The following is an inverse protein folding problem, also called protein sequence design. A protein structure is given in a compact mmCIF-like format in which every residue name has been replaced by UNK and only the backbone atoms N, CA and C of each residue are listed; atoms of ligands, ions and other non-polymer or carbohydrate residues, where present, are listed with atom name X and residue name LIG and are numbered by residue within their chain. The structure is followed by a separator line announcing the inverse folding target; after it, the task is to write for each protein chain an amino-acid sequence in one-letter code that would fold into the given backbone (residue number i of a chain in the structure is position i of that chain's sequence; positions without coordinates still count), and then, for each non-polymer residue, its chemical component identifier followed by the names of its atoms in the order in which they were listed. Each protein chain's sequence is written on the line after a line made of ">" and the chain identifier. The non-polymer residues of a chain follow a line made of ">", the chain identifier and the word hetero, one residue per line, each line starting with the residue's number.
data_IF_835425725116
#
_entry.id   IF_835425725116
#
_cell.length_a   1.000
_cell.length_b   1.000
_cell.length_c   1.000
_cell.angle_alpha   90.00
_cell.angle_beta   90.00
_cell.angle_gamma   90.00
#
_symmetry.space_group_name_H-M   'P 1'
#
loop_
_entity.id
_entity.type
_entity.pdbx_description
1 polymer ?
#
# COMPACT_ATOMS: atom_id res chain seq x y z
N UNK A 1 2.27 -8.40 15.41
CA UNK A 1 3.32 -9.28 15.41
C UNK A 1 3.17 -9.89 13.61
N UNK A 2 4.40 -10.27 13.12
CA UNK A 2 4.10 -11.28 11.64
C UNK A 2 3.91 -12.46 12.28
N UNK A 3 2.79 -12.51 10.93
CA UNK A 3 2.02 -14.04 10.83
C UNK A 3 2.55 -14.68 9.51
N UNK A 4 2.32 -16.07 9.76
CA UNK A 4 2.69 -16.12 8.50
C UNK A 4 1.72 -17.29 7.65
N UNK A 5 1.57 -17.03 6.85
CA UNK A 5 0.30 -17.35 5.62
C UNK A 5 0.67 -18.38 4.97
N UNK A 6 2.05 -18.44 4.54
CA UNK A 6 2.38 -19.61 3.48
C UNK A 6 3.69 -19.72 3.80
N UNK A 7 4.48 -21.09 3.29
CA UNK A 7 6.19 -21.08 3.40
C UNK A 7 6.36 -20.09 3.34
N UNK A 8 6.34 -18.95 2.28
CA UNK A 8 7.90 -18.02 2.18
C UNK A 8 7.17 -16.37 2.67
N UNK A 9 5.55 -16.71 2.89
CA UNK A 9 5.08 -15.22 2.87
C UNK A 9 4.34 -14.97 4.40
N UNK A 10 4.77 -13.88 5.44
CA UNK A 10 4.78 -13.77 5.81
C UNK A 10 3.82 -11.57 5.97
N UNK A 11 2.93 -11.62 6.81
CA UNK A 11 1.80 -10.55 6.72
C UNK A 11 2.27 -10.18 8.56
N UNK A 12 2.46 -8.49 8.52
CA UNK A 12 2.27 -7.98 9.83
C UNK A 12 0.40 -7.04 9.43
N UNK A 13 -0.33 -7.70 10.42
CA UNK A 13 -1.75 -7.43 10.12
C UNK A 13 -2.47 -5.92 10.45
N UNK A 14 -2.80 -5.09 9.58
CA UNK A 14 -3.47 -3.53 9.44
C UNK A 14 -3.63 -3.29 11.06
N UNK A 15 -3.60 -2.19 11.60
CA UNK A 15 -3.62 -1.39 12.71
C UNK A 15 -4.73 0.28 12.26
N UNK A 16 -5.95 -0.05 12.22
CA UNK A 16 -6.68 0.84 12.22
C UNK A 16 -6.42 2.81 12.31
N UNK A 17 -6.23 2.17 13.65
CA UNK A 17 -5.95 4.12 14.52
C UNK A 17 -5.33 4.73 13.80
N UNK A 18 -4.34 4.48 13.46
CA UNK A 18 -3.37 5.29 12.86
C UNK A 18 -2.97 5.06 11.08
N UNK A 19 -4.32 4.38 10.71
CA UNK A 19 -4.33 3.68 9.42
C UNK A 19 -2.51 3.25 8.67
N UNK A 20 -2.65 2.06 9.25
CA UNK A 20 -1.36 1.24 9.43
C UNK A 20 -1.81 -0.52 8.45
N UNK A 21 -1.80 0.24 6.86
CA UNK A 21 -1.55 -1.06 6.21
C UNK A 21 -1.03 -2.29 6.65
N UNK A 22 -1.80 -3.62 6.03
CA UNK A 22 -1.12 -4.83 6.24
C UNK A 22 0.24 -4.61 5.22
N UNK A 23 1.56 -5.49 6.15
CA UNK A 23 2.56 -4.83 5.37
C UNK A 23 3.36 -6.75 5.47
N UNK A 24 3.38 -7.21 4.00
CA UNK A 24 3.74 -8.17 3.50
C UNK A 24 5.46 -8.43 3.51
N UNK A 25 6.18 -9.53 4.20
CA UNK A 25 7.10 -9.80 3.85
C UNK A 25 7.52 -11.17 3.63
N UNK A 26 8.19 -11.55 2.03
CA UNK A 26 8.40 -12.33 1.27
C UNK A 26 9.70 -12.64 1.38
N UNK A 27 9.99 -13.87 1.77
CA UNK A 27 11.43 -14.65 2.33
C UNK A 27 12.14 -15.42 1.28
N UNK A 28 12.66 -15.30 0.47
CA UNK A 28 13.77 -15.76 -0.55
C UNK A 28 14.76 -16.97 0.32
N UNK A 29 15.61 -17.62 -0.70
CA UNK A 29 16.90 -18.31 0.11
C UNK A 29 17.88 -17.34 0.35
N UNK A 30 17.90 -16.25 -0.74
CA UNK A 30 19.24 -15.19 -0.83
C UNK A 30 18.69 -13.33 -0.25
N UNK A 31 17.36 -13.40 -0.19
CA UNK A 31 17.00 -12.39 0.04
C UNK A 31 15.46 -11.93 0.64
N UNK A 32 15.32 -10.98 1.35
CA UNK A 32 13.82 -11.04 1.52
C UNK A 32 13.20 -9.50 0.89
N UNK A 33 11.54 -9.43 0.56
CA UNK A 33 11.21 -8.39 0.06
C UNK A 33 10.21 -7.71 0.88
N UNK A 34 10.19 -6.72 1.40
CA UNK A 34 9.06 -5.79 2.05
C UNK A 34 7.87 -5.75 0.93
N UNK A 35 6.86 -5.53 0.89
CA UNK A 35 5.60 -5.21 0.26
C UNK A 35 5.02 -4.08 0.78
N UNK A 36 5.20 -2.41 0.85
CA UNK A 36 4.70 -1.50 1.24
C UNK A 36 5.72 -1.08 2.41
N UNK A 37 5.51 -0.08 2.90
CA UNK A 37 7.02 0.36 3.52
C UNK A 37 6.09 0.87 5.19
N UNK A 38 5.22 0.68 5.22
CA UNK A 38 4.47 1.19 6.50
C UNK A 38 4.28 3.11 6.22
N UNK A 39 3.53 3.61 7.33
CA UNK A 39 3.59 4.71 7.20
C UNK A 39 4.12 6.14 8.21
N UNK A 40 5.05 5.45 9.12
CA UNK A 40 6.12 6.49 9.46
C UNK A 40 7.16 5.53 9.86
N UNK A 41 7.99 6.54 10.33
CA UNK A 41 9.42 5.52 10.83
C UNK A 41 9.60 5.27 12.07
N UNK A 42 8.37 5.98 12.79
CA UNK A 42 8.31 5.32 14.40
C UNK A 42 7.60 3.49 13.81
N UNK A 43 6.67 3.17 12.95
CA UNK A 43 5.88 2.34 12.63
C UNK A 43 7.13 1.36 11.68
N UNK A 44 7.69 2.09 10.80
CA UNK A 44 8.73 0.77 10.80
C UNK A 44 10.24 0.39 11.44
N UNK A 45 10.46 1.43 12.57
CA UNK A 45 11.04 0.70 13.90
C UNK A 45 10.11 -0.58 14.70
N UNK A 46 9.29 -0.34 14.41
CA UNK A 46 8.08 -1.17 14.99
C UNK A 46 8.22 -2.57 14.62
N UNK A 47 8.14 -2.38 13.35
CA UNK A 47 8.04 -3.55 12.37
C UNK A 47 9.27 -4.18 12.31
N UNK A 48 10.60 -3.62 12.31
CA UNK A 48 12.02 -4.01 12.31
C UNK A 48 11.98 -4.60 13.75
N UNK A 49 11.56 -3.99 14.63
CA UNK A 49 12.09 -4.94 15.84
C UNK A 49 10.59 -6.63 16.54
N UNK A 50 9.89 -5.97 15.38
CA UNK A 50 8.56 -7.32 15.09
C UNK A 50 9.70 -8.65 14.98
N UNK A 51 9.81 -8.20 13.28
CA UNK A 51 10.92 -8.93 12.72
C UNK A 51 11.81 -9.93 13.49
N UNK A 52 12.56 -8.79 14.02
CA UNK A 52 13.76 -9.35 15.21
C UNK A 52 13.65 -10.68 15.90
N UNK A 53 12.39 -10.29 16.50
CA UNK A 53 12.08 -11.18 17.78
C UNK A 53 11.40 -12.28 17.05
N UNK A 54 10.89 -12.04 16.04
CA UNK A 54 10.04 -13.41 15.97
C UNK A 54 11.35 -14.26 14.59
N UNK A 55 12.64 -14.10 14.62
CA UNK A 55 13.76 -14.86 14.45
C UNK A 55 13.46 -14.51 12.58
N UNK A 56 12.76 -13.45 12.29
CA UNK A 56 12.64 -13.36 10.62
C UNK A 56 13.58 -12.48 10.17
N UNK A 57 13.78 -12.66 8.76
CA UNK A 57 14.91 -11.23 7.98
C UNK A 57 14.21 -10.60 7.94
N UNK A 58 15.74 -9.07 8.05
CA UNK A 58 15.29 -7.94 7.58
C UNK A 58 15.16 -7.86 6.24
N UNK A 59 13.81 -7.35 5.48
CA UNK A 59 13.99 -6.75 3.98
C UNK A 59 15.20 -6.51 3.58
N UNK A 60 15.72 -6.63 2.34
CA UNK A 60 16.73 -6.34 1.34
C UNK A 60 16.27 -4.93 0.96
N UNK A 61 15.02 -5.56 0.59
CA UNK A 61 14.50 -4.32 -0.58
C UNK A 61 12.54 -4.16 0.14
N UNK A 62 12.45 -2.68 -0.60
CA UNK A 62 11.14 -2.37 -0.10
C UNK A 62 10.49 -2.17 -1.37
N UNK A 63 9.29 -2.99 -1.91
CA UNK A 63 8.35 -2.30 -2.83
C UNK A 63 7.12 -1.93 -2.56
N UNK A 64 6.30 -0.67 -3.27
CA UNK A 64 5.60 -0.33 -3.31
C UNK A 64 4.19 0.00 -3.64
N UNK A 65 3.21 -0.22 -3.26
CA UNK A 65 1.81 -0.78 -3.49
C UNK A 65 1.53 0.62 -4.42
N UNK A 66 1.21 1.70 -3.79
CA UNK A 66 0.84 3.06 -4.23
C UNK A 66 1.10 3.97 -3.55
N UNK A 67 0.97 5.57 -4.16
CA UNK A 67 1.07 6.54 -3.84
C UNK A 67 0.83 6.79 -1.92
N UNK A 68 -0.31 6.47 -2.01
CA UNK A 68 -0.84 6.83 -0.35
C UNK A 68 0.03 6.93 0.79
N UNK A 69 -0.07 7.63 1.77
CA UNK A 69 0.23 7.83 3.20
C UNK A 69 1.30 7.16 3.47
N UNK A 70 0.19 6.30 3.82
CA UNK A 70 0.42 4.93 4.69
C UNK A 70 1.33 3.68 4.47
N UNK A 71 1.71 3.34 2.57
CA UNK A 71 1.75 2.68 2.55
C UNK A 71 3.45 3.02 1.84
N UNK A 72 4.00 4.55 2.38
CA UNK A 72 5.32 5.61 1.83
C UNK A 72 5.59 6.11 2.42
N UNK A 73 5.33 6.33 3.90
CA UNK A 73 6.00 7.56 4.41
C UNK A 73 6.97 7.13 5.39
N UNK A 74 7.19 5.70 5.71
CA UNK A 74 7.80 4.74 6.05
C UNK A 74 9.15 4.73 5.58
N UNK A 75 8.99 4.41 4.21
CA UNK A 75 10.27 4.13 3.48
C UNK A 75 11.21 4.67 3.35
N UNK A 76 11.81 5.64 3.86
CA UNK A 76 13.34 6.49 3.91
C UNK A 76 14.16 5.79 5.27
N UNK A 77 13.55 5.20 5.98
CA UNK A 77 13.68 5.06 7.55
C UNK A 77 14.47 3.25 7.23
N UNK A 78 13.95 2.62 6.09
CA UNK A 78 14.06 0.91 5.93
C UNK A 78 15.66 1.09 5.48
N UNK A 79 16.23 2.21 5.04
CA UNK A 79 18.24 2.14 4.41
C UNK A 79 18.42 1.16 3.27
N UNK A 80 17.08 0.64 3.09
CA UNK A 80 17.49 -0.06 1.43
C UNK A 80 17.06 0.13 0.33
N UNK A 81 17.41 -0.34 -0.47
CA UNK A 81 16.62 0.06 -2.00
C UNK A 81 15.40 -0.14 -2.22
N UNK A 82 14.70 0.68 -2.07
CA UNK A 82 13.04 0.91 -2.96
C UNK A 82 12.41 1.12 -4.55
N UNK A 83 11.86 0.42 -4.07
CA UNK A 83 10.89 -0.09 -6.06
C UNK A 83 9.54 0.75 -5.37
N UNK A 84 9.64 1.77 -7.18
CA UNK A 84 7.80 1.87 -6.87
C UNK A 84 7.60 2.01 -8.65
N UNK A 85 6.53 1.75 -8.74
CA UNK A 85 5.57 2.32 -10.43
C UNK A 85 5.94 3.70 -10.95
N UNK A 86 6.20 4.01 -12.12
CA UNK A 86 6.67 5.49 -12.42
C UNK A 86 5.68 6.42 -11.86
N UNK A 87 4.22 6.14 -12.19
CA UNK A 87 3.25 7.03 -11.48
C UNK A 87 3.62 7.42 -9.84
N UNK A 88 3.55 5.96 -9.11
CA UNK A 88 3.92 6.39 -7.46
C UNK A 88 5.50 7.15 -7.29
N UNK A 89 5.90 6.92 -8.24
CA UNK A 89 7.33 7.57 -8.20
C UNK A 89 7.28 9.30 -8.30
N UNK A 90 6.52 9.64 -9.63
CA UNK A 90 5.78 10.99 -9.47
C UNK A 90 4.98 11.52 -8.59
N UNK A 91 4.28 11.05 -7.65
CA UNK A 91 3.51 11.63 -7.06
C UNK A 91 4.52 12.04 -5.17
N UNK A 92 5.28 10.84 -5.12
CA UNK A 92 6.21 11.18 -3.82
C UNK A 92 7.07 12.51 -4.20
N UNK A 93 7.58 12.60 -5.34
CA UNK A 93 8.05 13.67 -6.21
C UNK A 93 7.53 14.82 -5.82
N UNK A 94 6.37 14.98 -5.45
CA UNK A 94 5.27 16.07 -5.57
C UNK A 94 5.43 16.48 -4.18
N UNK A 95 4.68 15.67 -3.31
CA UNK A 95 4.77 15.11 -1.84
C UNK A 95 5.80 15.47 -1.15
N UNK A 96 7.27 14.84 -1.30
CA UNK A 96 8.40 15.78 -1.38
C UNK A 96 8.48 17.06 -0.68
N UNK A 97 7.79 17.89 -1.88
CA UNK A 97 7.73 19.40 -1.89
C UNK A 97 6.84 20.24 -0.49
N UNK A 98 5.92 19.61 -0.48
CA UNK A 98 4.50 19.84 0.87
C UNK A 98 5.60 20.29 1.85
N UNK A 99 5.02 21.02 2.61
CA UNK A 99 5.10 21.27 4.23
C UNK A 99 3.69 20.70 4.48
N UNK A 100 4.03 20.39 5.75
CA UNK A 100 3.41 19.30 6.53
C UNK A 100 3.10 19.84 7.57
N UNK A 101 3.07 21.27 8.22
CA UNK A 101 2.41 22.15 9.02
C UNK A 101 1.14 22.05 8.92
N UNK A 102 0.09 22.85 9.86
CA UNK A 102 -1.08 22.79 10.16
C UNK A 102 -1.89 23.68 9.66
N UNK A 103 -0.98 24.37 8.83
CA UNK A 103 -1.33 25.80 7.95
C UNK A 103 -1.28 25.17 6.32
N UNK A 104 -0.56 24.65 6.02
CA UNK A 104 0.23 24.08 4.73
C UNK A 104 -0.79 23.11 4.58
N UNK A 105 -1.31 21.95 5.51
CA UNK A 105 -2.25 21.04 5.59
C UNK A 105 -3.86 21.18 5.04
N UNK A 106 -4.39 22.08 5.80
CA UNK A 106 -5.53 23.10 6.27
C UNK A 106 -5.19 23.72 4.48
N UNK A 107 -4.65 24.49 3.89
CA UNK A 107 -4.57 24.80 2.59
C UNK A 107 -4.75 23.91 1.86
N UNK A 108 -4.16 22.86 1.93
CA UNK A 108 -4.52 21.59 0.69
C UNK A 108 -6.29 20.90 1.22
N UNK A 109 -6.49 20.87 1.94
CA UNK A 109 -8.07 20.77 2.30
C UNK A 109 -8.51 21.85 1.51
N UNK A 110 -8.95 22.77 2.08
CA UNK A 110 -8.75 24.40 1.39
C UNK A 110 -9.12 24.30 0.20
N UNK A 111 -7.81 23.77 -0.74
CA UNK A 111 -8.15 23.59 -2.48
C UNK A 111 -8.53 21.89 -2.87
N UNK A 112 -8.88 21.70 -1.80
CA UNK A 112 -9.49 20.27 -2.31
C UNK A 112 -8.30 19.30 -3.33
N UNK A 113 -7.02 19.65 -2.62
CA UNK A 113 -5.73 18.38 -2.97
C UNK A 113 -5.62 17.47 -2.16
N UNK A 114 -6.83 17.22 -0.69
CA UNK A 114 -6.33 16.25 0.02
C UNK A 114 -7.47 16.57 0.98
N UNK A 115 -8.23 14.79 1.54
CA UNK A 115 -9.23 14.72 2.08
C UNK A 115 -9.14 14.86 3.98
N UNK A 116 -9.85 15.24 4.43
CA UNK A 116 -10.01 15.24 5.98
C UNK A 116 -9.48 13.87 6.66
N UNK A 117 -9.96 12.95 5.78
CA UNK A 117 -9.27 11.53 6.73
C UNK A 117 -7.47 11.56 6.62
N UNK A 118 -7.31 11.77 5.55
CA UNK A 118 -5.39 11.37 5.56
C UNK A 118 -5.28 12.25 6.20
N UNK A 119 -5.74 13.71 6.18
CA UNK A 119 -5.34 14.88 7.39
C UNK A 119 -5.14 14.46 8.55
N UNK A 120 -6.29 14.05 8.87
CA UNK A 120 -6.56 13.59 10.75
C UNK A 120 -5.75 12.55 10.77
N UNK A 121 -5.32 10.94 9.73
CA UNK A 121 -5.11 10.12 10.24
C UNK A 121 -3.65 10.64 10.38
N UNK A 122 -2.69 11.23 9.69
CA UNK A 122 -1.20 11.64 9.61
C UNK A 122 -1.44 12.33 10.76
N UNK A 123 -1.76 13.43 11.24
CA UNK A 123 -1.38 14.18 12.42
C UNK A 123 -1.88 13.24 13.66
N UNK A 124 -2.45 12.27 13.82
CA UNK A 124 -2.12 11.10 14.90
C UNK A 124 -0.92 10.01 15.00
N UNK A 125 -0.80 10.09 13.37
CA UNK A 125 0.72 9.35 13.45
C UNK A 125 1.63 10.12 13.58
N UNK A 126 1.89 11.19 13.20
CA UNK A 126 2.61 12.36 13.70
C UNK A 126 2.06 13.20 14.74
N UNK A 127 2.43 13.69 16.05
CA UNK A 127 2.07 14.27 16.46
C UNK A 127 3.42 15.75 16.23
N UNK A 128 4.56 15.29 15.81
CA UNK A 128 5.25 16.45 15.23
C UNK A 128 5.43 15.69 14.24
N UNK A 129 4.79 16.86 13.29
CA UNK A 129 4.71 16.79 11.36
C UNK A 129 6.12 17.32 11.00
N UNK A 130 7.05 17.72 11.81
CA UNK A 130 8.45 18.18 11.59
C UNK A 130 9.13 17.07 11.27
N UNK A 131 8.77 15.70 11.58
CA UNK A 131 9.23 14.37 11.42
C UNK A 131 9.10 13.65 9.66
N UNK A 132 8.07 13.66 9.29
CA UNK A 132 7.46 13.30 8.09
C UNK A 132 8.37 13.35 7.11
N UNK A 133 9.36 12.77 6.48
CA UNK A 133 9.76 12.96 5.28
C UNK A 133 9.59 11.47 4.18
N UNK A 134 9.11 12.26 2.99
CA UNK A 134 8.62 11.70 1.60
C UNK A 134 10.08 12.11 0.99
N UNK A 135 10.26 10.64 0.48
CA UNK A 135 11.38 10.61 -1.02
C UNK A 135 11.00 9.79 -1.78
N UNK A 136 11.30 10.03 -3.21
CA UNK A 136 11.04 8.95 -4.18
C UNK A 136 12.04 7.79 -3.79
N UNK A 137 11.52 6.84 -5.17
CA UNK A 137 11.89 5.76 -4.65
C UNK A 137 13.55 5.54 -5.09
N UNK A 138 14.12 4.66 -5.11
CA UNK A 138 15.60 4.41 -5.74
C UNK A 138 15.68 3.33 -7.21
N UNK A 139 14.28 2.64 -7.15
CA UNK A 139 14.07 2.04 -8.39
C UNK A 139 12.73 2.19 -8.69
N UNK A 140 12.53 2.16 -10.09
CA UNK A 140 11.57 3.04 -10.89
C UNK A 140 10.81 2.29 -12.15
N UNK A 141 10.22 1.68 -11.49
CA UNK A 141 9.74 0.73 -13.67
C UNK A 141 8.32 1.19 -13.72
N UNK A 142 8.10 0.38 -15.12
CA UNK A 142 6.75 0.64 -15.63
C UNK A 142 6.00 -0.83 -16.09
N UNK A 143 4.84 -1.21 -15.99
CA UNK A 143 4.15 -2.16 -16.06
C UNK A 143 4.61 -3.23 -15.28
N UNK A 144 5.47 -4.18 -15.64
CA UNK A 144 6.20 -5.46 -14.77
C UNK A 144 7.67 -5.41 -15.05
N UNK A 145 8.01 -5.90 -13.24
CA UNK A 145 9.26 -5.76 -12.62
C UNK A 145 9.25 -7.34 -11.90
N UNK A 146 10.29 -8.35 -12.13
CA UNK A 146 10.68 -9.05 -12.17
C UNK A 146 11.44 -8.95 -10.73
N UNK A 147 11.27 -9.64 -9.29
CA UNK A 147 12.32 -9.50 -8.52
C UNK A 147 13.48 -11.07 -7.67
N UNK A 148 13.75 -11.54 -7.98
CA UNK A 148 13.83 -13.27 -7.97
C UNK A 148 14.85 -13.25 -6.55
N UNK A 149 14.54 -13.61 -5.46
CA UNK A 149 14.66 -13.51 -4.23
C UNK A 149 15.39 -14.88 -3.78
N UNK A 150 15.44 -15.26 -4.55
CA UNK A 150 16.70 -17.03 -4.61
C UNK A 150 15.21 -17.98 -4.07
N UNK A 151 15.86 -19.33 -4.89
CA UNK A 151 15.68 -20.45 -3.72
C UNK A 151 14.25 -20.70 -4.95
N UNK A 152 14.29 -20.23 -5.88
CA UNK A 152 12.42 -20.64 -6.51
C UNK A 152 11.44 -18.67 -6.26
N UNK A 153 11.45 -18.72 -5.25
CA UNK A 153 11.02 -17.25 -5.00
C UNK A 153 11.18 -16.26 -5.51
N UNK A 154 10.04 -15.51 -6.29
CA UNK A 154 10.11 -14.75 -7.02
C UNK A 154 8.80 -13.76 -6.69
N UNK A 155 9.34 -12.21 -6.64
CA UNK A 155 8.43 -11.56 -6.76
C UNK A 155 7.54 -11.08 -8.26
N UNK A 156 6.69 -10.83 -8.67
CA UNK A 156 6.19 -9.94 -9.71
C UNK A 156 5.53 -8.73 -9.44
N UNK A 157 6.38 -7.92 -9.41
CA UNK A 157 5.62 -6.48 -9.75
C UNK A 157 4.44 -6.25 -10.50
N UNK A 158 3.66 -6.05 -10.41
CA UNK A 158 2.83 -5.34 -11.74
C UNK A 158 1.76 -4.35 -11.36
N UNK A 159 1.85 -3.28 -12.95
CA UNK A 159 1.31 -2.16 -12.65
C UNK A 159 -0.72 -3.02 -12.73
N UNK A 160 -1.36 -2.32 -12.32
CA UNK A 160 -2.11 -2.71 -11.81
C UNK A 160 -3.60 -1.30 -11.80
N UNK A 161 -3.87 -1.10 -12.69
CA UNK A 161 -4.57 0.35 -12.78
C UNK A 161 -6.39 -0.29 -11.98
N UNK A 162 -6.21 -0.32 -10.83
CA UNK A 162 -7.41 -0.86 -9.73
C UNK A 162 -8.28 0.36 -9.53
N UNK A 163 -9.74 0.01 -8.93
CA UNK A 163 -10.95 0.82 -8.64
C UNK A 163 -9.87 2.18 -7.79
N UNK A 164 -9.29 1.71 -6.77
CA UNK A 164 -8.27 2.89 -5.93
C UNK A 164 -7.81 3.85 -6.18
N UNK A 165 -6.69 3.33 -6.99
CA UNK A 165 -5.65 4.16 -7.54
C UNK A 165 -4.78 4.40 -9.04
N UNK A 166 -5.04 4.94 -9.30
CA UNK A 166 -4.61 4.26 -10.99
C UNK A 166 -3.14 4.25 -10.91
N UNK A 167 -1.86 4.82 -9.98
CA UNK A 167 -0.48 3.85 -10.20
C UNK A 167 -0.70 2.91 -9.26
N UNK A 168 -1.50 2.04 -9.02
CA UNK A 168 -1.60 1.01 -8.13
C UNK A 168 -0.29 -0.33 -8.90
N UNK A 169 0.19 -0.98 -8.02
CA UNK A 169 1.13 -1.86 -8.52
C UNK A 169 0.61 -3.45 -7.54
N UNK A 170 0.10 -4.27 -7.67
CA UNK A 170 0.20 -5.76 -7.31
C UNK A 170 1.50 -6.46 -6.96
N UNK A 171 1.39 -7.47 -6.04
CA UNK A 171 2.80 -8.43 -6.00
C UNK A 171 2.17 -9.54 -6.13
N UNK A 172 2.42 -10.54 -7.27
CA UNK A 172 2.21 -11.62 -7.24
C UNK A 172 3.60 -12.49 -6.82
N UNK A 173 2.73 -13.77 -6.25
CA UNK A 173 4.42 -14.13 -5.53
C UNK A 173 3.69 -16.01 -6.31
N UNK A 174 4.08 -15.74 -7.33
CA UNK A 174 3.95 -17.47 -8.29
C UNK A 174 4.13 -19.23 -7.35
N UNK A 175 5.07 -19.00 -7.21
CA UNK A 175 5.81 -20.08 -6.60
C UNK A 175 4.29 -19.97 -5.34
N UNK A 176 3.99 -19.48 -4.45
CA UNK A 176 2.92 -19.29 -3.30
C UNK A 176 1.27 -19.10 -4.04
N UNK A 177 1.42 -19.09 -4.56
CA UNK A 177 0.19 -18.84 -5.68
C UNK A 177 -1.04 -17.92 -4.73
N UNK A 178 -0.26 -16.90 -4.51
CA UNK A 178 -0.78 -15.53 -3.09
C UNK A 178 -0.15 -14.53 -4.20
N UNK A 179 -1.02 -13.47 -4.15
CA UNK A 179 -1.29 -11.99 -4.48
C UNK A 179 -1.61 -11.07 -3.12
N UNK A 180 -0.61 -9.94 -3.49
CA UNK A 180 -0.49 -9.05 -2.45
C UNK A 180 -1.09 -7.78 -3.48
N UNK A 181 -2.42 -7.28 -2.69
CA UNK A 181 -3.23 -6.16 -3.72
C UNK A 181 -2.60 -4.61 -3.30
N UNK A 182 -2.08 -4.57 -2.59
CA UNK A 182 -1.97 -3.09 -1.78
C UNK A 182 -3.47 -2.79 -1.54
N UNK A 183 -4.15 -0.97 -2.20
CA UNK A 183 -5.84 -0.84 -1.86
C UNK A 183 -6.00 -0.95 -2.84
N UNK A 184 -5.83 -1.83 -4.31
CA UNK A 184 -5.86 -1.90 -5.56
C UNK A 184 -7.48 -2.40 -5.83
N UNK A 185 -8.15 -3.04 -4.63
CA UNK A 185 -9.28 -3.56 -4.71
C UNK A 185 -10.21 -3.02 -4.11
N UNK A 186 -9.81 -1.70 -3.30
CA UNK A 186 -10.54 -0.63 -2.77
C UNK A 186 -11.53 0.11 -3.83
N UNK A 187 -12.39 0.94 -3.08
CA UNK A 187 -12.49 2.61 -3.88
C UNK A 187 -11.53 3.61 -3.73
N UNK A 188 -11.83 4.63 -5.27
CA UNK A 188 -10.96 5.69 -5.00
C UNK A 188 -11.41 6.59 -3.79
N UNK A 189 -10.47 7.00 -3.04
CA UNK A 189 -10.02 8.45 -1.70
C UNK A 189 -10.67 9.30 -2.00
N UNK A 190 -10.30 9.82 -3.18
CA UNK A 190 -9.95 10.83 -4.38
C UNK A 190 -11.11 11.25 -5.58
N UNK A 191 -11.43 10.44 -6.07
CA UNK A 191 -12.42 10.17 -7.50
C UNK A 191 -13.57 10.97 -7.24
N UNK A 192 -13.85 11.30 -5.95
CA UNK A 192 -15.14 11.52 -6.41
C UNK A 192 -15.23 13.37 -5.72
N UNK A 193 -15.75 14.52 -6.38
CA UNK A 193 -15.92 15.86 -5.80
C UNK A 193 -16.10 16.05 -4.54
N UNK A 194 -17.69 15.16 -4.18
CA UNK A 194 -18.05 15.55 -2.54
C UNK A 194 -17.23 14.74 -1.52
N UNK A 195 -15.86 13.72 -1.99
CA UNK A 195 -15.29 13.36 -0.61
C UNK A 195 -14.70 14.88 0.03
N UNK A 196 -14.29 15.72 -0.68
CA UNK A 196 -13.72 16.64 -0.40
C UNK A 196 -14.33 17.88 0.63
N UNK A 197 -15.75 17.26 0.42
CA UNK A 197 -17.06 18.34 1.20
C UNK A 197 -16.89 17.90 2.61
N UNK A 198 -16.24 16.45 2.76
CA UNK A 198 -16.83 15.41 3.77
C UNK A 198 -15.65 16.51 5.19
N UNK A 199 -16.43 16.36 6.34
CA UNK A 199 -16.20 16.70 7.37
C UNK A 199 -15.75 16.50 8.50
N UNK A 200 -15.61 15.59 8.80
CA UNK A 200 -15.27 14.49 9.88
C UNK A 200 -14.83 12.82 9.45
N UNK A 201 -13.54 12.17 9.51
CA UNK A 201 -13.08 11.60 9.00
C UNK A 201 -13.76 10.07 9.55
N UNK A 202 -14.53 9.82 10.42
CA UNK A 202 -15.52 8.51 10.67
C UNK A 202 -16.47 8.54 9.53
N UNK A 203 -16.77 9.52 8.43
CA UNK A 203 -17.40 9.58 7.28
C UNK A 203 -17.52 9.19 6.30
N UNK A 204 -15.86 9.42 5.73
CA UNK A 204 -15.76 8.87 4.61
C UNK A 204 -15.55 7.79 3.92
N UNK A 205 -14.97 6.82 5.02
CA UNK A 205 -15.09 5.13 4.63
C UNK A 205 -16.21 4.43 4.72
N UNK A 206 -17.29 4.63 5.56
CA UNK A 206 -18.61 3.90 5.50
C UNK A 206 -19.37 4.44 4.25
N UNK A 207 -19.02 6.41 3.77
CA UNK A 207 -20.25 6.54 2.76
C UNK A 207 -19.53 6.01 1.46
N UNK A 208 -18.09 5.90 1.17
CA UNK A 208 -17.60 5.48 0.31
C UNK A 208 -18.17 4.00 -0.06
N UNK A 209 -18.15 3.07 1.19
CA UNK A 209 -18.35 1.70 0.87
C UNK A 209 -20.15 1.73 0.60
N UNK A 210 -20.55 2.26 0.64
CA UNK A 210 -22.28 2.16 0.15
C UNK A 210 -22.50 2.50 -0.87
N UNK A 211 -21.39 3.06 -1.83
CA UNK A 211 -21.31 3.43 -3.41
C UNK A 211 -21.12 2.24 -4.43
N UNK A 212 -21.17 2.15 -5.18
CA UNK A 212 -20.81 0.92 -6.30
C UNK A 212 -19.27 1.27 -6.99
N UNK A 213 -18.65 0.29 -7.31
CA UNK A 213 -17.34 0.44 -7.50
C UNK A 213 -17.72 0.90 -9.24
N UNK A 214 -16.45 1.82 -9.70
CA UNK A 214 -16.52 2.05 -11.44
C UNK A 214 -16.46 0.84 -12.13
N UNK A 215 -17.58 0.59 -12.62
CA UNK A 215 -17.93 -1.12 -14.00
C UNK A 215 -16.31 -1.16 -14.37
N UNK A 216 -16.18 0.04 -15.52
CA UNK A 216 -15.04 -0.14 -16.38
C UNK A 216 -13.68 -0.52 -16.10
N UNK A 217 -13.20 0.10 -14.73
CA UNK A 217 -11.90 0.21 -14.01
C UNK A 217 -12.09 -1.49 -13.49
N UNK A 218 -13.13 -1.63 -12.57
CA UNK A 218 -13.31 -3.30 -12.08
C UNK A 218 -13.14 -4.12 -13.63
N UNK A 219 -14.05 -4.50 -14.14
CA UNK A 219 -13.31 -4.55 -15.71
C UNK A 219 -12.36 -4.93 -16.29
N UNK A 220 -11.39 -3.83 -16.19
CA UNK A 220 -10.06 -3.96 -16.63
C UNK A 220 -9.19 -4.43 -14.97
N UNK A 221 -9.26 -3.96 -14.40
CA UNK A 221 -8.95 -5.16 -12.88
C UNK A 221 -9.12 -6.79 -13.52
N UNK A 222 -10.23 -7.33 -13.53
CA UNK A 222 -10.45 -8.89 -13.17
C UNK A 222 -9.57 -8.79 -14.69
N UNK A 223 -9.66 -8.41 -15.82
CA UNK A 223 -9.21 -8.28 -16.93
C UNK A 223 -7.34 -8.92 -16.63
N UNK A 224 -6.81 -7.92 -15.64
CA UNK A 224 -5.60 -8.08 -15.43
C UNK A 224 -5.46 -9.67 -14.39
N UNK A 225 -6.42 -9.92 -13.66
CA UNK A 225 -6.33 -10.43 -12.52
C UNK A 225 -6.40 -12.04 -13.40
N UNK A 226 -6.85 -12.17 -14.48
CA UNK A 226 -7.19 -13.57 -15.18
C UNK A 226 -6.21 -14.06 -15.71
N UNK A 227 -5.34 -13.03 -15.54
CA UNK A 227 -3.81 -13.49 -16.36
C UNK A 227 -2.76 -14.50 -15.08
N UNK A 228 -2.83 -13.87 -13.73
CA UNK A 228 -2.73 -14.53 -13.22
C UNK A 228 -2.90 -15.63 -12.26
N UNK A 229 -2.04 -16.46 -11.84
CA UNK A 229 -2.72 -18.10 -10.95
C UNK A 229 -2.46 -17.51 -9.62
N UNK A 230 -3.14 -17.47 -9.11
CA UNK A 230 -3.28 -17.54 -7.32
C UNK A 230 -4.67 -18.00 -6.74
N UNK A 231 -4.43 -18.33 -5.51
CA UNK A 231 -5.63 -18.65 -5.01
C UNK A 231 -6.27 -18.32 -3.66
N UNK A 232 -4.97 -17.01 -3.19
CA UNK A 232 -5.34 -16.67 -2.34
C UNK A 232 -4.49 -15.22 -2.43
N UNK A 233 -5.38 -14.05 -1.55
CA UNK A 233 -4.86 -12.22 -1.78
C UNK A 233 -5.23 -11.96 -0.75
N UNK A 234 -4.26 -10.55 -0.37
CA UNK A 234 -4.57 -9.78 0.31
C UNK A 234 -4.31 -8.05 0.24
N UNK A 235 -5.25 -7.97 0.81
CA UNK A 235 -5.27 -6.09 0.49
C UNK A 235 -4.75 -5.65 1.46
N UNK A 236 -4.35 -3.65 1.48
CA UNK A 236 -4.10 -3.52 2.90
C UNK A 236 -5.04 -3.24 3.95
N UNK A 237 -6.18 -3.29 3.74
CA UNK A 237 -6.61 -3.07 5.01
C UNK A 237 -7.91 -3.65 5.04
N UNK A 238 -7.58 -5.45 4.97
CA UNK A 238 -8.65 -6.06 4.82
C UNK A 238 -7.71 -7.85 4.92
N UNK A 239 -8.66 -8.75 5.50
CA UNK A 239 -8.03 -9.86 5.72
C UNK A 239 -7.94 -10.96 4.49
N UNK A 240 -6.79 -11.38 4.44
CA UNK A 240 -6.84 -12.50 4.12
C UNK A 240 -7.89 -13.59 3.16
N UNK A 241 -8.01 -13.28 1.70
CA UNK A 241 -9.14 -14.03 1.24
C UNK A 241 -8.77 -14.88 0.22
N UNK A 242 -9.66 -15.60 -0.51
CA UNK A 242 -9.73 -16.50 -1.68
C UNK A 242 -9.86 -15.69 -2.57
N UNK A 243 -9.35 -16.26 -4.14
CA UNK A 243 -9.94 -15.61 -5.30
C UNK A 243 -11.19 -15.16 -5.64
N UNK A 244 -12.05 -16.26 -5.04
CA UNK A 244 -13.78 -16.18 -5.45
C UNK A 244 -14.00 -14.97 -4.72
N UNK A 245 -13.93 -15.30 -3.17
CA UNK A 245 -13.91 -13.56 -2.52
C UNK A 245 -14.06 -12.32 -2.68
N UNK A 246 -12.39 -12.32 -3.56
CA UNK A 246 -11.92 -11.18 -4.08
C UNK A 246 -13.40 -10.85 -5.20
N UNK A 247 -13.05 -11.72 -6.17
CA UNK A 247 -14.41 -11.24 -7.00
C UNK A 247 -15.70 -11.18 -6.68
N UNK A 248 -15.83 -11.42 -5.77
CA UNK A 248 -17.26 -11.43 -5.44
C UNK A 248 -17.37 -9.52 -4.90
N UNK A 249 -16.22 -9.45 -3.90
CA UNK A 249 -16.12 -7.81 -2.86
C UNK A 249 -16.53 -7.39 -4.23
N UNK A 250 -15.82 -7.53 -5.86
CA UNK A 250 -15.60 -6.48 -6.78
C UNK A 250 -16.80 -6.12 -7.85
N UNK A 251 -17.57 -7.35 -7.23
CA UNK A 251 -18.96 -7.49 -8.46
C UNK A 251 -20.41 -6.90 -7.62
N UNK A 252 -20.12 -6.70 -6.44
CA UNK A 252 -21.49 -6.07 -5.70
C UNK A 252 -21.76 -4.61 -5.91
#
# INVERSE_FOLDING_TARGET
>A
MFEKLTEHIYVRPQEPYTDRPNIGLICGKGRALLYDAGNSAANMALLRRELSEAGLPQPDLVALSHWHWDHTFGMHAWGVPTIAGRETNRHLREMQRWRWDDASMQERLDRKEDIVFCSEMIKREYPDRSQICVTPANIVFDGRLTVDLGGGTVCELIHARGPHASDSVICHVPSERFLFLGDSNGKDLYGQPWQFDIKHEEDLVPTLMSLPYDRDLVEEYLRLLNTLDFTRCIGGHAEAMSRQELYDSLTV
#
